data_IF_817200023843
#
_entry.id   IF_817200023843
#
_cell.length_a   1.000
_cell.length_b   1.000
_cell.length_c   1.000
_cell.angle_alpha   90.00
_cell.angle_beta   90.00
_cell.angle_gamma   90.00
#
_symmetry.space_group_name_H-M   'P 1'
#
loop_
_entity.id
_entity.type
_entity.pdbx_description
1 polymer ?
#
# COMPACT_ATOMS: atom_id res chain seq x y z
N UNK A 1 -22.27 2.15 -0.59
CA UNK A 1 -21.97 3.62 -0.57
C UNK A 1 -20.92 3.83 -2.18
N UNK A 2 -20.74 5.38 -2.73
CA UNK A 2 -20.16 5.51 -3.61
C UNK A 2 -18.35 5.58 -3.16
N UNK A 3 -17.73 4.88 -4.16
CA UNK A 3 -15.91 5.10 -3.51
C UNK A 3 -15.54 5.94 -4.65
N UNK A 4 -14.70 6.01 -4.51
CA UNK A 4 -13.35 6.86 -5.51
C UNK A 4 -12.11 6.10 -5.85
N UNK A 5 -12.38 5.50 -6.88
CA UNK A 5 -11.00 4.54 -8.16
C UNK A 5 -10.61 5.14 -8.88
N UNK A 6 -9.13 5.25 -8.48
CA UNK A 6 -8.46 5.26 -9.75
C UNK A 6 -7.93 4.11 -11.08
N UNK A 7 -8.57 4.26 -12.04
CA UNK A 7 -8.20 2.98 -13.06
C UNK A 7 -6.49 3.50 -13.97
N UNK A 8 -5.34 2.86 -13.67
CA UNK A 8 -4.09 3.20 -14.35
C UNK A 8 -4.05 2.08 -15.42
N UNK A 9 -3.95 2.17 -16.58
CA UNK A 9 -4.17 1.54 -17.85
C UNK A 9 -3.73 1.91 -18.93
N UNK A 10 -2.78 1.36 -19.92
CA UNK A 10 -2.12 2.33 -20.70
C UNK A 10 -3.36 2.25 -22.06
N UNK A 11 -3.84 0.94 -22.14
CA UNK A 11 -4.83 0.86 -23.10
C UNK A 11 -6.07 1.69 -22.90
N UNK A 12 -6.51 2.27 -23.66
CA UNK A 12 -7.93 3.66 -23.68
C UNK A 12 -9.02 2.57 -23.61
N UNK A 13 -9.20 1.25 -24.50
CA UNK A 13 -10.06 0.39 -24.37
C UNK A 13 -10.88 0.24 -23.11
N UNK A 14 -9.73 -0.66 -21.54
CA UNK A 14 -9.85 -0.83 -21.13
C UNK A 14 -10.26 -0.25 -20.07
N UNK A 15 -9.42 1.51 -20.55
CA UNK A 15 -9.78 2.41 -19.30
C UNK A 15 -11.26 2.68 -19.43
N UNK A 16 -11.73 2.68 -20.41
CA UNK A 16 -13.36 2.87 -21.02
C UNK A 16 -14.12 2.05 -20.68
N UNK A 17 -13.82 0.54 -20.09
CA UNK A 17 -14.69 -0.11 -20.27
C UNK A 17 -14.66 -0.19 -18.53
N UNK A 18 -13.53 -0.12 -17.85
CA UNK A 18 -13.41 0.02 -16.28
C UNK A 18 -14.15 0.93 -15.85
N UNK A 19 -14.54 2.19 -16.66
CA UNK A 19 -15.29 3.43 -16.28
C UNK A 19 -16.56 3.42 -16.52
N UNK A 20 -17.13 2.76 -17.57
CA UNK A 20 -18.50 2.34 -18.13
C UNK A 20 -18.82 1.38 -16.57
N UNK A 21 -18.18 0.14 -16.64
CA UNK A 21 -18.48 -0.61 -15.20
C UNK A 21 -19.04 -0.10 -14.30
N UNK A 22 -18.15 0.76 -13.80
CA UNK A 22 -18.11 1.09 -12.18
C UNK A 22 -18.45 2.13 -11.64
N UNK A 23 -18.93 3.00 -12.59
CA UNK A 23 -19.93 4.34 -13.07
C UNK A 23 -21.12 3.75 -12.51
N UNK A 24 -21.54 2.89 -13.63
CA UNK A 24 -23.20 2.18 -13.19
C UNK A 24 -23.17 1.99 -11.80
N UNK A 25 -22.18 1.35 -11.03
CA UNK A 25 -22.61 1.03 -9.64
C UNK A 25 -22.45 2.49 -8.77
N UNK A 26 -22.43 3.64 -9.51
CA UNK A 26 -22.41 4.72 -8.32
C UNK A 26 -21.06 5.39 -7.86
N UNK A 27 -19.71 4.74 -7.94
CA UNK A 27 -18.33 5.04 -7.55
C UNK A 27 -18.00 6.35 -8.71
N UNK A 28 -17.14 7.38 -8.11
CA UNK A 28 -16.45 7.97 -8.53
C UNK A 28 -15.17 7.33 -9.08
N UNK A 29 -15.43 7.59 -10.89
CA UNK A 29 -14.07 6.61 -11.51
C UNK A 29 -13.21 8.09 -12.15
N UNK A 30 -11.20 7.88 -11.80
CA UNK A 30 -11.22 8.48 -12.43
C UNK A 30 -9.86 8.12 -13.62
N UNK A 31 -9.99 7.63 -14.55
CA UNK A 31 -8.48 7.06 -15.20
C UNK A 31 -7.60 7.77 -16.13
N UNK A 32 -6.77 7.05 -16.16
CA UNK A 32 -5.26 7.28 -16.92
C UNK A 32 -4.26 7.08 -17.11
N UNK A 33 -3.57 6.64 -18.56
CA UNK A 33 -2.95 5.57 -18.91
C UNK A 33 -1.53 6.11 -18.51
N UNK A 34 -1.13 7.75 -17.53
CA UNK A 34 0.13 8.03 -17.36
C UNK A 34 0.25 7.64 -15.90
N UNK A 35 0.91 6.78 -15.32
CA UNK A 35 1.42 6.73 -14.13
C UNK A 35 2.11 8.03 -12.90
N UNK A 36 2.68 8.65 -14.06
CA UNK A 36 2.80 10.11 -12.73
C UNK A 36 1.25 11.29 -12.37
N UNK A 37 0.68 10.80 -13.67
CA UNK A 37 -0.92 11.52 -13.23
C UNK A 37 -1.68 10.71 -11.96
N UNK A 38 -1.60 9.39 -12.52
CA UNK A 38 -2.22 8.68 -11.49
C UNK A 38 -1.89 8.78 -9.99
N UNK A 39 -0.73 9.17 -9.74
CA UNK A 39 0.64 9.52 -8.27
C UNK A 39 -0.34 10.88 -8.14
N UNK A 40 -0.02 11.79 -9.22
CA UNK A 40 -0.53 12.97 -8.34
C UNK A 40 -1.89 13.23 -7.87
N UNK A 41 -3.10 12.32 -8.48
CA UNK A 41 -4.62 12.06 -8.19
C UNK A 41 -4.40 11.75 -6.82
N UNK A 42 -3.39 10.92 -6.45
CA UNK A 42 -3.57 10.40 -5.04
C UNK A 42 -2.98 11.59 -4.12
N UNK A 43 -2.77 12.55 -3.86
CA UNK A 43 -2.36 13.78 -3.57
C UNK A 43 -3.19 14.40 -3.11
N UNK A 44 -4.01 14.93 -3.95
CA UNK A 44 -5.22 15.64 -4.36
C UNK A 44 -6.22 15.04 -3.09
N UNK A 45 -6.60 13.59 -2.95
CA UNK A 45 -7.88 13.71 -2.53
C UNK A 45 -8.09 12.11 -2.19
N UNK A 46 -8.34 11.62 -1.01
CA UNK A 46 -8.81 10.55 -0.55
C UNK A 46 -9.19 8.91 -1.67
N UNK A 47 -8.35 8.43 -2.24
CA UNK A 47 -8.39 7.17 -2.88
C UNK A 47 -8.81 5.82 -2.17
N UNK A 48 -9.88 5.36 -2.68
CA UNK A 48 -10.38 4.27 -1.93
C UNK A 48 -9.91 2.55 -2.40
N UNK A 49 -9.70 2.88 -3.73
CA UNK A 49 -9.26 1.30 -4.31
C UNK A 49 -8.26 2.15 -6.00
N UNK A 50 -7.06 1.59 -5.74
CA UNK A 50 -6.23 2.16 -7.19
C UNK A 50 -6.61 0.51 -7.91
N UNK A 51 -6.91 0.30 -9.20
CA UNK A 51 -7.20 -0.12 -10.42
C UNK A 51 -5.73 -0.61 -11.10
N UNK A 52 -4.12 -1.07 -10.94
CA UNK A 52 -3.71 -1.40 -11.78
C UNK A 52 -3.43 -2.11 -12.69
N UNK A 53 -2.97 -1.63 -14.16
CA UNK A 53 -2.10 -2.71 -15.11
C UNK A 53 -0.62 -3.19 -14.77
N UNK A 54 -0.11 -4.23 -14.42
CA UNK A 54 0.35 -4.98 -14.21
C UNK A 54 1.60 -4.83 -15.28
N UNK A 55 1.55 -4.38 -16.21
CA UNK A 55 2.32 -3.94 -17.40
C UNK A 55 1.48 -2.67 -17.66
N UNK A 56 2.74 -1.67 -18.18
CA UNK A 56 2.30 -0.35 -18.29
C UNK A 56 2.84 -0.07 -19.70
N UNK A 57 2.87 0.23 -21.16
CA UNK A 57 3.79 0.33 -22.12
C UNK A 57 4.08 1.98 -21.68
N UNK A 58 5.43 1.74 -22.29
CA UNK A 58 5.75 3.68 -21.98
C UNK A 58 4.84 4.64 -22.98
N UNK A 59 4.90 5.56 -22.27
CA UNK A 59 3.96 6.59 -23.06
C UNK A 59 4.85 7.48 -24.35
N UNK A 60 4.34 7.14 -25.44
CA UNK A 60 4.94 7.43 -26.97
C UNK A 60 6.24 8.61 -27.32
N UNK A 61 6.92 8.08 -28.21
CA UNK A 61 8.61 8.53 -28.23
C UNK A 61 8.74 9.78 -28.35
N UNK A 62 8.63 10.64 -27.40
CA UNK A 62 9.54 11.69 -26.94
C UNK A 62 10.74 11.17 -26.20
N UNK A 63 11.98 12.30 -26.47
CA UNK A 63 13.04 11.46 -25.19
C UNK A 63 13.08 11.47 -23.66
N UNK A 64 12.38 12.63 -23.82
CA UNK A 64 12.28 13.01 -21.90
C UNK A 64 10.94 11.83 -21.58
N UNK A 65 10.11 11.30 -22.13
CA UNK A 65 9.69 10.25 -21.91
C UNK A 65 9.83 8.98 -21.67
N UNK A 66 11.22 8.78 -22.28
CA UNK A 66 11.60 7.64 -22.13
C UNK A 66 12.49 7.00 -20.62
N UNK A 67 13.06 8.17 -20.02
CA UNK A 67 13.19 7.94 -18.37
C UNK A 67 12.47 7.76 -17.53
N UNK A 68 11.30 8.44 -17.91
CA UNK A 68 9.92 8.21 -16.94
C UNK A 68 9.36 7.04 -17.33
N UNK A 69 9.46 6.88 -18.75
CA UNK A 69 8.92 5.37 -19.03
C UNK A 69 9.47 3.93 -18.28
N UNK A 70 10.74 4.53 -18.33
CA UNK A 70 11.93 3.36 -17.46
C UNK A 70 11.65 3.20 -15.99
N UNK A 71 11.14 3.88 -15.24
CA UNK A 71 10.60 4.14 -14.47
C UNK A 71 9.37 3.38 -13.66
N UNK A 72 8.50 3.35 -14.82
CA UNK A 72 6.94 3.23 -14.26
C UNK A 72 6.36 2.06 -15.64
N UNK A 73 7.39 1.08 -15.94
CA UNK A 73 7.02 0.06 -17.11
C UNK A 73 6.14 -1.06 -15.81
N UNK A 74 6.30 -0.61 -14.79
CA UNK A 74 5.33 -2.14 -14.40
C UNK A 74 4.79 -1.36 -13.15
N UNK A 75 3.46 -1.72 -13.16
CA UNK A 75 2.76 -1.39 -12.48
C UNK A 75 2.76 -1.44 -10.85
N UNK A 76 3.56 -2.23 -10.22
CA UNK A 76 3.99 -2.68 -9.24
C UNK A 76 4.98 -1.35 -8.51
N UNK A 77 5.72 -1.07 -9.54
CA UNK A 77 6.48 0.44 -8.90
C UNK A 77 5.61 1.36 -8.54
N UNK A 78 4.30 1.75 -9.68
CA UNK A 78 3.50 2.37 -9.01
C UNK A 78 2.55 2.63 -7.91
N UNK A 79 2.56 1.25 -7.96
CA UNK A 79 2.14 0.62 -6.28
C UNK A 79 2.37 0.93 -5.12
N UNK A 80 4.11 0.94 -5.09
CA UNK A 80 4.70 0.84 -4.32
C UNK A 80 5.07 2.77 -3.95
N UNK A 81 4.89 3.76 -5.04
CA UNK A 81 4.99 4.54 -4.80
C UNK A 81 3.54 5.45 -4.03
N UNK A 82 2.79 4.93 -4.45
CA UNK A 82 1.75 4.82 -4.42
C UNK A 82 1.42 4.68 -2.56
N UNK A 83 2.00 3.63 -2.43
CA UNK A 83 1.72 3.04 -0.80
C UNK A 83 2.74 3.76 0.10
N UNK A 84 3.81 4.22 -0.47
CA UNK A 84 4.95 5.55 0.00
C UNK A 84 4.44 6.40 0.81
N UNK A 85 2.90 7.32 -0.37
CA UNK A 85 2.52 8.56 0.23
C UNK A 85 1.11 7.69 1.05
N UNK A 86 0.67 7.00 0.47
CA UNK A 86 -0.74 6.24 0.79
C UNK A 86 -0.97 4.74 1.46
N UNK A 87 -0.21 4.37 2.55
CA UNK A 87 0.11 2.99 2.82
C UNK A 87 -1.25 2.01 2.59
N UNK A 88 -2.14 2.72 2.86
CA UNK A 88 -3.29 1.69 3.44
C UNK A 88 -4.35 1.81 2.21
N UNK A 89 -4.07 2.34 0.83
CA UNK A 89 -4.67 2.42 -0.27
C UNK A 89 -4.96 1.21 -0.70
N UNK A 90 -6.05 0.48 -1.14
CA UNK A 90 -6.39 -0.96 -1.46
C UNK A 90 -6.06 -0.95 -3.00
N UNK A 91 -5.06 -1.88 -3.32
CA UNK A 91 -5.09 -1.85 -4.85
C UNK A 91 -5.49 -3.58 -5.51
N UNK A 92 -6.25 -3.25 -6.74
CA UNK A 92 -6.75 -4.52 -7.69
C UNK A 92 -5.77 -4.28 -8.77
N UNK A 93 -4.55 -5.44 -9.08
CA UNK A 93 -4.07 -5.59 -10.09
C UNK A 93 -5.12 -6.19 -11.32
N UNK A 94 -4.87 -5.70 -12.69
CA UNK A 94 -5.31 -6.22 -13.63
C UNK A 94 -4.31 -6.19 -15.14
N UNK A 95 -4.57 -7.95 -15.58
CA UNK A 95 -3.36 -8.21 -16.55
C UNK A 95 -3.95 -9.20 -17.76
N UNK A 96 -3.40 -9.13 -18.44
CA UNK A 96 -3.46 -10.52 -19.79
C UNK A 96 -2.11 -11.44 -19.66
N UNK A 97 -1.44 -11.25 -19.00
CA UNK A 97 0.08 -12.03 -18.04
C UNK A 97 0.22 -13.10 -17.68
N UNK A 98 0.57 -14.19 -18.40
CA UNK A 98 1.34 -15.24 -17.23
C UNK A 98 1.66 -15.51 -15.55
N UNK A 99 1.46 -16.16 -14.75
CA UNK A 99 1.93 -16.16 -13.53
C UNK A 99 3.22 -15.92 -13.09
N UNK A 100 3.92 -16.48 -14.12
CA UNK A 100 5.44 -16.33 -14.17
C UNK A 100 6.02 -14.61 -14.84
N UNK A 101 5.49 -13.99 -15.84
CA UNK A 101 5.23 -13.27 -16.18
C UNK A 101 5.06 -11.96 -15.07
N UNK A 102 3.69 -12.08 -14.22
CA UNK A 102 3.26 -11.13 -13.37
C UNK A 102 4.31 -11.29 -11.80
N UNK A 103 4.75 -13.07 -11.68
CA UNK A 103 5.94 -12.93 -10.89
C UNK A 103 7.31 -11.90 -10.85
N UNK A 104 7.73 -12.24 -12.32
CA UNK A 104 9.32 -11.25 -12.71
C UNK A 104 8.88 -9.94 -12.32
N UNK A 105 7.65 -9.22 -12.33
CA UNK A 105 7.40 -7.86 -12.16
C UNK A 105 6.77 -7.80 -10.86
N UNK A 106 7.69 -8.59 -10.08
CA UNK A 106 6.71 -8.29 -8.32
C UNK A 106 5.85 -8.76 -7.81
N UNK A 107 4.79 -9.17 -8.88
CA UNK A 107 3.25 -9.05 -8.34
C UNK A 107 2.89 -10.68 -8.50
N UNK A 108 3.15 -11.02 -7.33
CA UNK A 108 2.78 -13.08 -6.62
C UNK A 108 1.49 -12.45 -6.56
N UNK A 109 0.38 -13.25 -7.60
CA UNK A 109 -1.21 -13.73 -7.18
C UNK A 109 -1.15 -14.08 -6.17
N UNK A 110 -1.12 -14.98 -5.89
CA UNK A 110 -0.88 -15.66 -4.14
C UNK A 110 -1.18 -14.58 -2.91
N UNK A 111 -0.80 -13.12 -3.06
CA UNK A 111 -0.34 -12.38 -2.03
C UNK A 111 -1.26 -11.11 -2.97
N UNK A 112 -1.00 -10.95 -4.10
CA UNK A 112 -1.98 -10.00 -4.53
C UNK A 112 -3.00 -10.12 -5.31
N UNK A 113 -4.17 -8.77 -5.17
CA UNK A 113 -5.66 -9.63 -6.02
C UNK A 113 -5.38 -9.16 -7.39
N UNK A 114 -5.15 -9.67 -8.15
CA UNK A 114 -5.13 -9.95 -10.09
C UNK A 114 -6.21 -10.68 -10.40
N UNK A 115 -6.46 -9.65 -11.49
CA UNK A 115 -7.68 -10.28 -12.13
C UNK A 115 -7.23 -10.10 -13.58
N UNK A 116 -7.42 -11.30 -13.85
CA UNK A 116 -7.05 -11.74 -15.31
C UNK A 116 -7.34 -11.41 -16.60
N UNK A 117 -7.26 -10.63 -17.47
CA UNK A 117 -8.37 -10.23 -18.84
C UNK A 117 -7.98 -11.57 -19.55
N UNK A 118 -9.40 -11.69 -20.62
CA UNK A 118 -10.17 -10.85 -20.82
C UNK A 118 -11.22 -11.01 -18.80
N UNK A 119 -12.15 -10.03 -18.24
CA UNK A 119 -13.20 -10.26 -17.56
C UNK A 119 -13.72 -9.30 -17.87
N UNK A 120 -15.22 -10.31 -17.73
CA UNK A 120 -17.04 -9.44 -17.58
C UNK A 120 -16.91 -7.80 -16.61
N UNK A 121 -17.63 -7.18 -17.47
CA UNK A 121 -18.31 -5.78 -16.23
C UNK A 121 -18.97 -6.44 -14.46
N UNK A 122 -19.36 -7.68 -14.83
CA UNK A 122 -20.28 -8.43 -13.29
C UNK A 122 -18.62 -8.60 -12.84
N UNK A 123 -17.92 -8.94 -13.22
CA UNK A 123 -16.56 -9.79 -12.63
C UNK A 123 -15.67 -8.72 -12.03
N UNK A 124 -15.42 -7.71 -12.98
CA UNK A 124 -14.99 -6.26 -12.38
C UNK A 124 -15.79 -5.77 -11.23
N UNK A 125 -16.99 -5.84 -11.40
CA UNK A 125 -17.66 -4.96 -10.08
C UNK A 125 -17.84 -6.02 -8.88
N UNK A 126 -17.56 -7.34 -9.25
CA UNK A 126 -17.26 -8.14 -7.84
C UNK A 126 -16.28 -7.99 -6.78
N UNK A 127 -14.99 -8.36 -8.01
CA UNK A 127 -13.72 -8.03 -7.57
C UNK A 127 -13.63 -6.71 -7.07
N UNK A 128 -14.27 -5.29 -7.12
CA UNK A 128 -13.77 -4.22 -6.45
C UNK A 128 -14.87 -4.18 -5.50
N UNK A 129 -15.94 -4.43 -5.82
CA UNK A 129 -16.82 -4.86 -4.02
C UNK A 129 -15.94 -5.27 -2.91
N UNK A 130 -15.67 -6.33 -3.10
CA UNK A 130 -14.78 -7.16 -1.76
C UNK A 130 -13.35 -6.88 -1.87
N UNK A 131 -13.23 -5.83 -2.75
CA UNK A 131 -11.93 -5.30 -1.96
C UNK A 131 -12.26 -3.92 -1.09
N UNK A 132 -13.31 -3.11 -1.80
CA UNK A 132 -14.35 -2.04 -1.21
C UNK A 132 -14.07 -2.37 0.32
N UNK A 133 -15.29 -3.86 0.75
CA UNK A 133 -15.82 -4.59 1.42
C UNK A 133 -14.76 -4.67 2.93
N UNK A 134 -13.66 -5.07 2.01
CA UNK A 134 -12.74 -5.62 3.02
C UNK A 134 -11.97 -4.61 3.70
N UNK A 135 -11.63 -3.71 3.35
CA UNK A 135 -11.07 -2.34 2.94
C UNK A 135 -11.93 -1.30 4.29
N UNK A 136 -13.33 -1.78 4.34
CA UNK A 136 -14.47 -0.71 5.05
C UNK A 136 -14.49 -1.88 6.62
N UNK A 137 -14.43 -3.05 6.38
CA UNK A 137 -14.45 -3.98 7.79
C UNK A 137 -12.70 -3.97 8.38
N UNK A 138 -11.92 -3.74 7.89
CA UNK A 138 -10.40 -3.18 8.38
C UNK A 138 -10.76 -1.88 9.18
N UNK A 139 -11.52 -0.92 8.49
CA UNK A 139 -12.11 0.23 9.04
C UNK A 139 -12.78 0.66 10.15
N UNK A 140 -13.71 -0.83 10.45
CA UNK A 140 -14.72 -0.79 11.25
C UNK A 140 -14.96 -1.80 12.24
N UNK A 141 -13.72 -2.50 11.79
CA UNK A 141 -13.71 -4.19 12.67
C UNK A 141 -13.51 -3.93 14.76
N UNK A 142 -12.98 -4.72 14.96
CA UNK A 142 -13.13 -4.16 16.58
C UNK A 142 -11.28 -4.77 16.49
N UNK A 143 -10.96 -4.02 17.20
CA UNK A 143 -9.32 -3.97 17.75
C UNK A 143 -8.66 -5.08 17.33
N UNK A 144 -7.62 -4.64 15.80
CA UNK A 144 -7.16 -6.02 15.60
C UNK A 144 -7.40 -5.69 13.96
N UNK A 145 -7.94 -5.07 12.89
CA UNK A 145 -7.81 -4.70 11.78
C UNK A 145 -7.47 -3.24 10.99
N UNK A 146 -6.38 -3.13 11.08
CA UNK A 146 -5.54 -1.80 10.58
C UNK A 146 -6.06 -0.62 11.93
N UNK A 147 -5.36 -0.98 12.41
CA UNK A 147 -5.66 0.05 13.94
C UNK A 147 -5.32 1.67 12.76
N UNK A 148 -5.03 2.51 13.33
CA UNK A 148 -5.03 3.92 12.89
C UNK A 148 -3.42 4.38 12.87
N UNK A 149 -3.08 4.77 11.53
CA UNK A 149 -1.39 4.94 12.04
C UNK A 149 -1.23 6.65 12.30
N UNK A 150 -0.91 6.68 13.16
CA UNK A 150 -0.19 8.14 13.30
C UNK A 150 0.79 8.36 12.30
N UNK A 151 0.92 9.75 12.32
CA UNK A 151 2.51 10.18 11.68
C UNK A 151 3.55 10.64 12.86
N UNK A 152 3.63 9.53 13.68
CA UNK A 152 4.66 9.00 14.95
C UNK A 152 6.02 8.51 14.32
N UNK A 153 7.11 9.37 14.59
CA UNK A 153 8.46 9.20 14.26
C UNK A 153 8.94 8.87 15.50
N UNK A 154 9.68 7.14 15.35
CA UNK A 154 10.52 7.05 16.80
C UNK A 154 11.92 5.77 15.94
N UNK A 155 12.70 6.01 16.35
CA UNK A 155 14.36 5.61 15.71
C UNK A 155 13.79 3.45 16.04
N UNK A 156 14.07 2.92 14.84
CA UNK A 156 14.34 1.40 15.11
C UNK A 156 15.06 0.81 15.08
N UNK A 157 15.77 -0.05 15.62
CA UNK A 157 16.66 -1.07 15.47
C UNK A 157 16.19 -2.10 14.66
N UNK A 158 16.78 -3.29 14.04
CA UNK A 158 16.03 -4.60 13.52
C UNK A 158 17.06 -5.39 13.14
N UNK A 159 16.75 -6.80 13.39
CA UNK A 159 18.02 -8.19 13.18
C UNK A 159 16.36 -8.80 12.38
N UNK A 160 17.20 -10.12 11.95
CA UNK A 160 16.67 -11.28 11.38
C UNK A 160 17.04 -11.14 9.71
N UNK A 161 16.36 -11.14 9.14
CA UNK A 161 16.28 -12.16 7.71
C UNK A 161 17.57 -10.64 7.32
N UNK A 162 16.96 -9.36 7.48
CA UNK A 162 17.98 -8.25 7.75
C UNK A 162 18.22 -7.54 8.75
N UNK A 163 19.52 -6.90 8.96
CA UNK A 163 19.88 -6.28 9.85
C UNK A 163 20.18 -4.56 10.01
N UNK A 164 19.73 -3.92 10.75
CA UNK A 164 20.28 -2.24 10.76
C UNK A 164 19.35 -1.57 11.34
N UNK A 165 19.01 -0.68 11.19
CA UNK A 165 18.15 0.86 11.69
C UNK A 165 17.54 1.60 10.84
N UNK A 166 16.72 2.56 11.37
CA UNK A 166 16.10 3.54 10.91
C UNK A 166 14.99 4.29 11.57
N UNK A 167 13.96 4.75 10.93
CA UNK A 167 13.14 5.84 11.32
C UNK A 167 11.61 5.56 10.76
N UNK A 168 10.39 5.38 11.92
CA UNK A 168 9.25 5.12 11.46
C UNK A 168 8.86 6.13 10.95
N UNK A 169 8.18 6.04 9.77
CA UNK A 169 7.03 7.76 9.33
C UNK A 169 5.96 7.73 9.94
N UNK A 170 5.43 6.01 10.21
CA UNK A 170 3.86 6.02 10.64
C UNK A 170 3.99 4.67 12.01
N UNK A 171 3.61 4.70 12.48
CA UNK A 171 3.01 3.48 13.55
C UNK A 171 1.47 3.52 14.20
N UNK A 172 1.66 2.24 13.87
CA UNK A 172 -0.15 1.68 14.65
C UNK A 172 0.29 0.41 15.23
N UNK A 173 -0.64 0.05 16.15
CA UNK A 173 -0.64 -1.28 16.68
C UNK A 173 -0.55 -2.03 16.14
N UNK A 174 -0.50 -2.34 14.50
CA UNK A 174 -0.50 -3.83 13.93
C UNK A 174 1.00 -3.47 12.98
N UNK A 175 1.34 -2.26 12.92
CA UNK A 175 2.72 -2.26 12.05
C UNK A 175 2.81 -0.99 11.90
N UNK A 176 4.08 -0.68 10.80
CA UNK A 176 5.12 1.03 10.57
C UNK A 176 5.38 0.57 9.76
N UNK A 177 5.35 2.08 8.91
CA UNK A 177 6.28 2.30 7.89
C UNK A 177 8.16 2.87 7.91
N UNK A 178 8.40 1.90 8.20
CA UNK A 178 10.33 2.42 7.96
C UNK A 178 11.02 3.22 6.80
N UNK A 179 11.76 4.25 7.42
CA UNK A 179 12.42 4.39 6.48
C UNK A 179 13.79 4.33 7.16
N UNK A 180 14.83 3.37 6.24
CA UNK A 180 15.88 2.96 6.47
C UNK A 180 16.60 3.24 5.18
N UNK A 181 18.06 3.19 5.09
CA UNK A 181 19.16 3.02 4.23
C UNK A 181 19.64 1.64 3.73
N UNK A 182 19.46 0.80 4.44
CA UNK A 182 19.44 -0.41 4.19
C UNK A 182 18.11 -1.14 3.34
N UNK A 183 18.38 -1.66 2.65
CA UNK A 183 17.48 -2.94 1.27
C UNK A 183 17.06 -3.38 2.10
N UNK A 184 15.57 -3.79 2.28
CA UNK A 184 14.81 -4.96 3.05
C UNK A 184 14.24 -5.85 2.09
N UNK A 185 14.33 -7.24 2.06
CA UNK A 185 13.57 -7.73 0.85
C UNK A 185 11.95 -7.95 1.55
N UNK A 186 10.88 -8.27 0.39
CA UNK A 186 9.50 -8.52 0.51
C UNK A 186 9.42 -9.61 1.54
N UNK A 187 8.50 -10.17 2.41
CA UNK A 187 8.53 -10.60 3.21
C UNK A 187 9.39 -11.42 4.24
N UNK A 188 10.93 -10.77 4.56
CA UNK A 188 11.68 -10.53 5.11
C UNK A 188 11.39 -10.55 6.53
N UNK A 189 11.41 -11.33 7.85
CA UNK A 189 11.18 -11.72 8.97
C UNK A 189 12.40 -10.67 9.59
N UNK A 190 11.72 -9.72 10.51
CA UNK A 190 12.34 -8.73 11.60
C UNK A 190 11.92 -9.19 12.64
N UNK A 191 13.00 -8.94 13.64
CA UNK A 191 12.87 -8.47 14.98
C UNK A 191 13.23 -7.06 15.18
N UNK A 192 12.54 -6.17 15.75
CA UNK A 192 12.11 -4.95 16.16
C UNK A 192 12.55 -4.31 17.66
N UNK A 193 13.07 -3.39 17.44
CA UNK A 193 13.46 -2.69 18.78
C UNK A 193 12.80 -0.95 18.15
N UNK A 194 11.64 -0.57 19.08
CA UNK A 194 10.74 0.90 18.58
C UNK A 194 11.42 1.27 19.95
N UNK A 195 11.84 2.57 20.52
CA UNK A 195 11.98 3.80 21.07
C UNK A 195 10.80 4.94 21.02
N UNK A 196 9.87 4.94 21.14
CA UNK A 196 8.56 5.44 21.46
C UNK A 196 9.16 7.08 21.67
N UNK A 197 8.87 8.09 20.98
CA UNK A 197 9.06 9.51 21.73
C UNK A 197 8.37 9.49 23.21
N UNK A 198 9.64 10.31 24.28
CA UNK A 198 9.05 10.67 25.36
C UNK A 198 8.55 9.39 26.55
N UNK A 199 9.29 8.61 26.02
CA UNK A 199 9.16 6.82 26.59
C UNK A 199 10.25 6.43 26.71
N UNK A 200 11.22 5.86 28.00
CA UNK A 200 12.52 5.26 27.89
C UNK A 200 11.94 3.76 27.48
N UNK A 201 11.18 3.25 27.50
CA UNK A 201 10.81 1.83 27.15
C UNK A 201 11.21 1.64 25.53
N UNK A 202 11.71 0.20 25.44
CA UNK A 202 12.13 0.02 24.04
C UNK A 202 10.60 -1.21 23.81
N UNK A 203 10.09 -1.27 22.82
CA UNK A 203 8.69 -2.14 22.57
C UNK A 203 9.85 -3.08 22.26
N UNK A 204 9.96 -4.41 21.91
CA UNK A 204 10.16 -5.58 21.28
C UNK A 204 9.24 -6.57 20.23
N UNK A 205 9.43 -5.84 19.13
CA UNK A 205 8.36 -6.62 18.37
C UNK A 205 9.39 -7.97 17.97
N UNK A 206 8.90 -9.55 18.09
CA UNK A 206 9.27 -10.50 18.22
C UNK A 206 9.42 -11.05 16.49
N UNK A 207 8.45 -10.52 15.78
CA UNK A 207 8.32 -10.80 14.39
C UNK A 207 7.52 -9.78 13.70
N UNK A 208 8.10 -9.19 12.74
CA UNK A 208 7.78 -8.14 11.87
C UNK A 208 8.10 -8.94 10.21
N UNK A 209 6.97 -8.64 9.44
CA UNK A 209 7.16 -9.04 8.14
C UNK A 209 7.20 -7.88 7.20
N UNK A 210 8.29 -7.59 6.35
CA UNK A 210 7.98 -6.41 5.16
C UNK A 210 7.31 -6.92 4.00
N UNK A 211 5.90 -6.22 3.55
CA UNK A 211 5.03 -6.37 2.92
C UNK A 211 4.98 -6.27 1.82
N UNK A 212 5.71 -4.64 1.60
CA UNK A 212 6.34 -4.08 0.74
C UNK A 212 7.74 -3.78 0.96
N UNK A 213 8.62 -3.18 0.05
CA UNK A 213 9.97 -2.49 0.65
C UNK A 213 10.20 -1.41 -1.10
N UNK A 214 10.42 -0.27 -0.86
CA UNK A 214 10.72 0.45 -1.67
C UNK A 214 11.56 1.71 -1.38
N UNK A 215 13.24 1.50 -1.19
CA UNK A 215 14.27 2.41 -0.88
C UNK A 215 13.70 4.00 -1.19
N UNK A 216 13.55 4.74 -0.02
CA UNK A 216 13.99 4.13 1.44
C UNK A 216 13.05 3.82 2.14
N UNK A 217 12.26 3.61 1.97
CA UNK A 217 10.58 2.84 2.82
C UNK A 217 10.68 1.42 2.62
N UNK A 218 9.80 1.27 3.83
CA UNK A 218 9.45 -0.15 3.79
C UNK A 218 8.18 -0.28 4.42
N UNK A 219 7.26 -0.92 4.29
CA UNK A 219 6.06 -1.36 5.04
C UNK A 219 6.16 -2.56 6.03
N UNK A 220 6.16 -2.66 7.34
CA UNK A 220 6.25 -3.63 8.35
C UNK A 220 4.88 -4.26 8.81
N UNK A 221 4.27 -4.80 8.94
CA UNK A 221 3.14 -5.73 9.62
C UNK A 221 4.05 -6.53 10.96
N UNK A 222 3.29 -6.22 12.08
CA UNK A 222 3.83 -6.58 13.45
C UNK A 222 3.03 -8.17 13.19
N UNK A 223 3.55 -8.98 13.39
CA UNK A 223 3.06 -10.75 13.66
C UNK A 223 3.00 -11.21 15.50
N UNK A 224 3.86 -10.35 15.96
CA UNK A 224 4.01 -11.06 17.42
C UNK A 224 4.71 -9.93 17.97
N UNK A 225 4.45 -8.97 18.82
CA UNK A 225 4.68 -8.06 19.92
C UNK A 225 4.59 -8.25 21.39
N UNK A 226 5.66 -8.07 22.23
CA UNK A 226 5.96 -8.89 23.27
C UNK A 226 4.62 -8.25 24.12
N UNK A 227 3.91 -9.00 25.13
CA UNK A 227 2.27 -8.03 25.85
C UNK A 227 3.02 -7.04 26.10
N UNK A 228 3.83 -6.35 27.12
CA UNK A 228 4.06 -5.08 27.50
C UNK A 228 4.32 -4.08 26.92
N UNK A 229 4.90 -4.79 25.91
CA UNK A 229 5.07 -3.78 24.44
C UNK A 229 4.05 -3.25 24.16
N UNK A 230 3.05 -4.45 23.83
CA UNK A 230 1.85 -4.01 22.81
C UNK A 230 0.50 -3.39 24.17
N UNK A 231 1.17 -3.08 24.99
CA UNK A 231 0.39 -2.36 26.31
C UNK A 231 0.69 -0.72 25.87
N UNK A 232 2.03 -0.91 26.22
CA UNK A 232 2.78 0.63 26.14
C UNK A 232 2.08 1.02 24.68
N UNK A 233 2.51 0.50 23.15
CA UNK A 233 2.59 1.17 22.29
C UNK A 233 0.73 1.39 22.00
N UNK A 234 -0.39 0.29 22.27
CA UNK A 234 -1.56 0.61 22.99
C UNK A 234 -1.82 2.14 23.71
N UNK A 235 -1.07 2.46 24.66
CA UNK A 235 -1.53 3.21 25.51
C UNK A 235 -1.47 4.71 25.12
N UNK A 236 0.10 4.41 24.35
CA UNK A 236 0.82 5.82 23.94
C UNK A 236 0.02 6.09 22.79
N UNK A 237 -0.39 5.33 21.70
CA UNK A 237 -1.09 5.69 20.17
C UNK A 237 -2.81 6.29 20.98
N UNK A 238 -3.41 5.82 21.98
CA UNK A 238 -4.47 6.47 22.40
C UNK A 238 -4.36 8.03 22.87
N UNK A 239 -3.20 8.44 23.85
CA UNK A 239 -2.95 8.77 24.26
C UNK A 239 -2.44 10.25 23.26
N UNK A 240 -1.76 10.31 21.93
CA UNK A 240 -1.71 10.58 20.81
C UNK A 240 -3.13 10.85 19.71
N UNK A 241 -3.59 10.41 19.99
CA UNK A 241 -5.17 9.97 19.14
C UNK A 241 -5.76 11.38 19.59
N UNK A 242 -5.99 11.57 21.32
CA UNK A 242 -6.32 12.38 22.03
C UNK A 242 -5.81 13.64 22.24
N UNK A 243 -4.67 13.62 21.80
CA UNK A 243 -3.93 14.88 22.00
C UNK A 243 -4.08 15.91 20.50
N UNK A 244 -4.34 14.93 19.03
CA UNK A 244 -5.03 15.55 17.68
C UNK A 244 -6.28 15.84 17.50
N UNK A 245 -6.66 15.40 18.50
CA UNK A 245 -8.06 15.67 18.41
C UNK A 245 -8.79 17.26 19.66
N UNK A 246 -8.36 17.84 20.08
CA UNK A 246 -7.63 19.25 20.94
C UNK A 246 -6.85 20.39 20.07
N UNK A 247 -6.34 20.09 19.17
CA UNK A 247 -5.49 21.00 18.39
C UNK A 247 -6.39 21.15 16.85
#
# INVERSE_FOLDING_TARGET
>A
MPSRIIVLDDDESMRLFCFKALETEGHQVSCTGNPVEALAMLDHEPVDLLIVDVLLAPPGLQVRTKMIARQYDNGMKVVQQAWAKRPDTPVLFISSHSQMTLLSKGVDGSRWPVLRKPFSPTVLRTEVRVRLDAAREKTVGPPGHRAPRYPIQCPVEYTGDHEGNGMTTNLSIGGCLLKTATPVEVEAHLTLQLVLPNDPGAIKVHVAVARWSALPMCGLDFLLIEEQGERLLSAYLRQFAAEQRRT
#
